data_IF_816401884856
#
_entry.id   IF_816401884856
#
_cell.length_a   1.000
_cell.length_b   1.000
_cell.length_c   1.000
_cell.angle_alpha   90.00
_cell.angle_beta   90.00
_cell.angle_gamma   90.00
#
_symmetry.space_group_name_H-M   'P 1'
#
loop_
_entity.id
_entity.type
_entity.pdbx_description
1 polymer ?
#
# COMPACT_ATOMS: atom_id res chain seq x y z
N UNK A 1 -15.70 -14.25 -12.26
CA UNK A 1 -14.89 -13.26 -12.72
C UNK A 1 -13.34 -13.83 -12.84
N UNK A 2 -12.81 -14.15 -14.24
CA UNK A 2 -12.05 -15.38 -14.60
C UNK A 2 -11.09 -15.85 -13.40
N UNK A 3 -10.72 -16.97 -13.27
CA UNK A 3 -9.49 -17.39 -12.25
C UNK A 3 -8.84 -17.85 -13.68
N UNK A 4 -8.22 -17.02 -13.99
CA UNK A 4 -6.54 -17.66 -14.46
C UNK A 4 -5.55 -17.32 -13.43
N UNK A 5 -5.58 -19.12 -13.23
CA UNK A 5 -4.40 -19.80 -12.28
C UNK A 5 -3.63 -20.69 -13.44
N UNK A 6 -2.66 -20.65 -14.04
CA UNK A 6 -1.96 -21.42 -14.83
C UNK A 6 -0.86 -21.97 -14.08
N UNK A 7 -0.61 -23.13 -14.78
CA UNK A 7 0.08 -24.21 -14.29
C UNK A 7 1.88 -24.01 -14.70
N UNK A 8 2.51 -24.39 -14.11
CA UNK A 8 3.88 -23.51 -14.24
C UNK A 8 4.75 -24.12 -15.73
N UNK A 9 5.11 -23.15 -17.05
CA UNK A 9 6.17 -23.64 -17.74
C UNK A 9 7.13 -22.14 -17.42
N UNK A 10 8.05 -22.26 -17.71
CA UNK A 10 9.22 -20.89 -17.73
C UNK A 10 8.66 -19.22 -18.43
N UNK A 11 7.49 -19.64 -19.49
CA UNK A 11 7.48 -18.35 -20.79
C UNK A 11 6.46 -18.06 -20.62
N UNK A 12 5.23 -18.33 -19.90
CA UNK A 12 3.92 -17.47 -19.69
C UNK A 12 3.64 -17.85 -18.17
N UNK A 13 4.34 -17.02 -17.13
CA UNK A 13 3.32 -16.91 -15.52
C UNK A 13 2.23 -15.80 -16.30
N UNK A 14 1.11 -16.06 -15.96
CA UNK A 14 0.06 -14.97 -15.69
C UNK A 14 0.15 -14.33 -14.46
N UNK A 15 -0.01 -13.22 -14.59
CA UNK A 15 0.74 -12.11 -13.13
C UNK A 15 -1.19 -11.40 -12.85
N UNK A 16 -1.69 -11.91 -11.77
CA UNK A 16 -2.59 -11.02 -11.22
C UNK A 16 -2.26 -9.60 -11.06
N UNK A 17 -2.51 -8.79 -11.78
CA UNK A 17 -2.43 -7.05 -11.43
C UNK A 17 -3.04 -6.49 -10.25
N UNK A 18 -1.94 -6.01 -9.13
CA UNK A 18 -2.39 -5.21 -7.60
C UNK A 18 -2.41 -4.26 -7.93
N UNK A 19 -3.88 -3.34 -7.78
CA UNK A 19 -4.27 -2.02 -7.63
C UNK A 19 -3.42 -1.44 -5.84
N UNK A 20 -2.56 -0.28 -6.13
CA UNK A 20 -2.33 -0.10 -4.61
C UNK A 20 -3.02 0.46 -4.13
N UNK A 21 -3.15 0.29 -2.41
CA UNK A 21 -3.85 0.82 -1.42
C UNK A 21 -5.77 0.24 -1.74
N UNK A 22 -5.33 -1.01 -2.43
CA UNK A 22 -6.16 -2.14 -2.28
C UNK A 22 -5.92 -3.51 -1.91
N UNK A 23 -6.84 -4.24 -0.66
CA UNK A 23 -6.46 -5.35 -0.29
C UNK A 23 -7.16 -6.39 -1.45
N UNK A 24 -6.57 -7.59 -1.59
CA UNK A 24 -7.41 -8.61 -2.67
C UNK A 24 -7.04 -9.31 -1.55
N UNK A 25 -8.12 -10.09 -1.80
CA UNK A 25 -8.83 -12.05 -1.08
C UNK A 25 -8.80 -12.87 -2.41
N UNK A 26 -7.67 -14.01 -2.37
CA UNK A 26 -7.81 -14.57 -3.42
C UNK A 26 -7.77 -16.40 -2.47
N UNK A 27 -9.47 -16.93 -2.69
CA UNK A 27 -9.30 -18.28 -2.19
C UNK A 27 -9.63 -19.25 -3.26
N UNK A 28 -9.13 -19.95 -2.74
CA UNK A 28 -8.75 -21.36 -3.79
C UNK A 28 -9.52 -22.85 -2.59
N UNK A 29 -10.78 -22.71 -3.08
CA UNK A 29 -11.47 -24.22 -2.33
C UNK A 29 -12.07 -24.79 -3.05
N UNK A 30 -12.43 -24.71 -4.76
CA UNK A 30 -13.20 -25.41 -5.43
C UNK A 30 -12.54 -26.89 -5.38
N UNK A 31 -12.86 -27.57 -5.96
CA UNK A 31 -12.28 -29.31 -6.07
C UNK A 31 -11.26 -28.69 -7.51
N UNK A 32 -11.73 -28.09 -8.41
CA UNK A 32 -10.49 -27.79 -9.66
C UNK A 32 -9.43 -26.97 -9.15
N UNK A 33 -10.08 -26.13 -8.18
CA UNK A 33 -8.73 -25.46 -7.61
C UNK A 33 -7.31 -26.37 -7.06
N UNK A 34 -7.82 -27.95 -6.98
CA UNK A 34 -6.83 -28.79 -5.93
C UNK A 34 -5.53 -28.68 -6.66
N UNK A 35 -5.14 -28.55 -7.31
CA UNK A 35 -3.67 -28.82 -8.67
C UNK A 35 -3.20 -27.52 -8.79
N UNK A 36 -3.71 -26.55 -8.15
CA UNK A 36 -2.87 -25.16 -7.98
C UNK A 36 -1.83 -25.11 -6.58
N UNK A 37 -0.56 -24.87 -6.99
CA UNK A 37 0.60 -24.78 -5.93
C UNK A 37 1.25 -23.24 -5.86
N UNK A 38 1.27 -22.65 -6.85
CA UNK A 38 1.43 -21.18 -7.26
C UNK A 38 0.46 -20.47 -7.47
N UNK A 39 0.90 -18.94 -7.55
CA UNK A 39 0.20 -17.65 -7.94
C UNK A 39 1.03 -16.81 -8.19
N UNK A 40 1.41 -15.67 -9.07
CA UNK A 40 1.97 -14.68 -8.51
C UNK A 40 0.83 -13.28 -9.38
N UNK A 41 1.62 -12.34 -8.52
CA UNK A 41 0.80 -11.00 -8.46
C UNK A 41 2.30 -9.82 -8.93
N UNK A 42 1.52 -8.60 -9.74
CA UNK A 42 1.80 -8.02 -10.01
C UNK A 42 1.69 -6.50 -9.69
N UNK A 43 2.45 -5.46 -9.24
CA UNK A 43 1.75 -4.25 -8.46
C UNK A 43 2.95 -2.98 -8.90
N UNK A 44 2.46 -2.39 -9.70
CA UNK A 44 3.43 -1.00 -10.24
C UNK A 44 2.73 0.30 -9.21
N UNK A 45 3.71 0.96 -8.62
CA UNK A 45 3.46 1.80 -7.89
C UNK A 45 2.98 3.34 -8.40
N UNK A 46 1.82 4.21 -8.14
CA UNK A 46 2.15 5.44 -8.95
C UNK A 46 2.57 6.72 -8.35
N UNK A 47 2.66 6.67 -7.17
CA UNK A 47 3.39 7.72 -6.71
C UNK A 47 4.92 6.97 -5.96
N UNK A 48 5.82 8.09 -6.56
CA UNK A 48 7.46 7.27 -7.23
C UNK A 48 8.18 8.17 -5.52
N UNK A 49 7.25 8.96 -5.52
CA UNK A 49 8.54 10.01 -3.50
C UNK A 49 7.67 9.09 -2.39
N UNK A 50 7.04 8.17 -2.49
CA UNK A 50 6.42 7.60 -1.50
C UNK A 50 7.07 6.20 -0.96
N UNK A 51 7.31 5.37 0.07
CA UNK A 51 7.75 4.04 0.63
C UNK A 51 6.30 3.08 0.41
N UNK A 52 6.97 1.86 -0.27
CA UNK A 52 5.79 1.18 -0.32
C UNK A 52 5.53 0.18 0.51
N UNK A 53 4.20 -0.07 2.00
CA UNK A 53 4.24 -1.24 2.20
C UNK A 53 3.54 -1.94 1.74
N UNK A 54 4.22 -3.25 1.92
CA UNK A 54 3.74 -4.23 1.59
C UNK A 54 2.89 -5.36 2.55
N UNK A 55 1.64 -6.44 2.75
CA UNK A 55 1.94 -7.25 3.21
C UNK A 55 1.26 -8.12 3.12
N UNK A 56 1.43 -9.42 2.65
CA UNK A 56 0.51 -10.77 2.47
C UNK A 56 0.62 -11.65 3.84
N UNK A 57 -0.70 -12.66 3.70
CA UNK A 57 -0.69 -13.55 4.71
C UNK A 57 -1.71 -14.42 3.99
N UNK A 58 -1.72 -15.84 4.75
CA UNK A 58 -2.41 -16.90 3.77
C UNK A 58 -3.04 -17.97 5.10
N UNK A 59 -3.98 -18.45 5.00
CA UNK A 59 -4.54 -19.39 5.47
C UNK A 59 -3.28 -21.09 6.22
N UNK A 60 -2.77 -20.91 5.06
CA UNK A 60 -1.55 -22.00 5.16
C UNK A 60 -0.31 -21.54 4.62
N UNK A 61 0.91 -22.20 5.18
CA UNK A 61 1.60 -22.19 4.52
C UNK A 61 2.71 -21.88 3.10
N UNK A 62 3.50 -20.93 2.88
CA UNK A 62 3.65 -20.59 1.61
C UNK A 62 5.18 -19.99 1.17
N UNK A 63 5.67 -20.46 -0.03
CA UNK A 63 7.08 -19.88 -0.01
C UNK A 63 6.88 -18.77 -0.73
N UNK A 64 7.70 -17.49 -0.36
CA UNK A 64 7.52 -15.94 -0.99
C UNK A 64 8.67 -15.81 -1.73
N UNK A 65 8.74 -15.35 -3.23
CA UNK A 65 10.03 -14.47 -3.53
C UNK A 65 9.20 -13.09 -3.95
N UNK A 66 10.16 -11.92 -3.63
CA UNK A 66 9.75 -10.42 -4.29
C UNK A 66 10.40 -9.88 -4.79
N UNK A 67 10.72 -9.85 -6.06
CA UNK A 67 11.41 -8.77 -7.09
C UNK A 67 11.06 -7.64 -7.48
N UNK A 68 11.40 -6.92 -7.81
CA UNK A 68 10.95 -5.96 -8.67
C UNK A 68 12.18 -5.19 -9.67
N UNK A 69 11.32 -4.85 -10.82
CA UNK A 69 12.57 -4.69 -12.20
C UNK A 69 12.24 -2.90 -12.57
N UNK A 70 12.83 -1.93 -12.73
CA UNK A 70 12.84 -1.13 -13.39
C UNK A 70 12.42 -1.27 -15.31
N UNK A 71 11.04 -0.19 -15.28
CA UNK A 71 10.30 -0.50 -16.54
C UNK A 71 9.60 -1.54 -17.12
N UNK A 72 8.23 -2.03 -17.41
CA UNK A 72 7.71 -3.27 -18.57
C UNK A 72 7.42 -2.11 -19.15
N UNK A 73 8.30 -1.83 -20.31
CA UNK A 73 7.74 -1.01 -21.64
C UNK A 73 7.20 -1.95 -22.97
N UNK A 74 5.65 -2.20 -22.71
CA UNK A 74 4.83 -2.83 -23.67
C UNK A 74 5.62 -3.41 -24.50
N UNK A 75 5.70 -4.74 -24.62
CA UNK A 75 6.87 -5.54 -25.46
C UNK A 75 7.98 -6.01 -26.03
N UNK A 76 8.32 -5.23 -24.56
CA UNK A 76 9.98 -5.35 -24.42
C UNK A 76 10.36 -6.39 -23.13
N UNK A 77 11.25 -7.41 -23.32
CA UNK A 77 11.96 -7.89 -22.36
C UNK A 77 11.86 -7.66 -20.50
N UNK A 78 11.00 -7.94 -20.05
CA UNK A 78 11.41 -7.52 -18.58
C UNK A 78 12.79 -7.17 -18.22
N UNK A 79 12.94 -6.38 -17.28
CA UNK A 79 14.60 -5.97 -17.20
C UNK A 79 15.19 -7.15 -16.24
N UNK A 80 16.10 -7.41 -15.79
CA UNK A 80 16.42 -7.73 -14.75
C UNK A 80 15.74 -8.16 -13.49
N UNK A 81 15.22 -8.87 -13.28
CA UNK A 81 14.48 -9.29 -11.98
C UNK A 81 15.47 -9.03 -10.55
N UNK A 82 15.48 -7.55 -9.78
CA UNK A 82 16.55 -8.14 -8.24
C UNK A 82 15.71 -8.46 -7.70
N UNK A 83 15.85 -9.66 -6.63
CA UNK A 83 15.38 -10.45 -5.45
C UNK A 83 15.50 -9.35 -4.19
N UNK A 84 14.43 -8.87 -3.80
CA UNK A 84 14.45 -8.15 -2.42
C UNK A 84 14.14 -9.04 -1.01
N UNK A 85 13.36 -9.82 -1.49
CA UNK A 85 12.59 -10.98 -0.54
C UNK A 85 12.59 -12.63 -0.72
N UNK A 86 13.43 -13.24 -0.39
CA UNK A 86 13.13 -14.76 -0.14
C UNK A 86 13.01 -14.92 0.79
N UNK A 87 11.68 -15.97 1.27
CA UNK A 87 11.26 -16.65 2.54
C UNK A 87 10.54 -17.88 1.70
N UNK A 88 11.00 -19.01 3.10
CA UNK A 88 10.19 -20.47 2.69
C UNK A 88 9.09 -20.76 4.05
N UNK A 89 7.98 -21.26 3.50
CA UNK A 89 7.62 -22.29 4.52
C UNK A 89 6.67 -21.25 5.25
N UNK A 90 6.55 -19.72 5.53
CA UNK A 90 5.91 -19.02 5.96
C UNK A 90 4.36 -18.64 5.99
N UNK A 91 3.58 -17.97 6.85
CA UNK A 91 2.13 -17.40 6.58
C UNK A 91 1.77 -16.68 6.39
N UNK A 92 2.75 -15.73 6.70
CA UNK A 92 3.05 -13.88 6.63
C UNK A 92 3.99 -13.64 6.28
N UNK A 93 3.76 -12.24 5.63
CA UNK A 93 5.31 -11.07 5.90
C UNK A 93 4.75 -9.87 5.95
N UNK A 94 4.99 -8.99 6.20
CA UNK A 94 5.06 -7.60 6.15
C UNK A 94 5.89 -6.89 6.35
N UNK A 95 6.27 -5.82 4.92
CA UNK A 95 7.35 -5.21 5.24
C UNK A 95 7.11 -4.25 4.41
N UNK A 96 8.52 -3.55 4.31
CA UNK A 96 8.34 -1.76 3.87
C UNK A 96 9.50 -1.40 3.19
N UNK A 97 9.32 -1.02 1.54
CA UNK A 97 9.98 -0.82 0.85
C UNK A 97 10.37 0.25 0.82
N UNK A 98 11.42 1.34 0.83
CA UNK A 98 11.66 2.64 1.18
C UNK A 98 12.01 3.22 -0.14
N UNK A 99 11.64 4.63 -0.44
CA UNK A 99 12.05 5.32 -1.55
C UNK A 99 13.35 5.00 -2.20
N UNK A 100 14.55 5.52 -0.91
CA UNK A 100 15.42 5.68 -0.61
C UNK A 100 16.51 4.86 -1.36
N UNK A 101 15.97 3.55 -1.03
CA UNK A 101 16.49 2.28 -1.28
C UNK A 101 16.62 1.45 -2.57
N UNK A 102 15.50 2.03 -3.19
CA UNK A 102 14.80 1.40 -4.77
C UNK A 102 14.74 2.63 -5.63
N UNK A 103 15.09 3.79 -5.63
CA UNK A 103 15.26 5.18 -6.48
C UNK A 103 14.32 5.42 -7.30
N UNK A 104 13.00 4.81 -7.01
CA UNK A 104 11.99 5.61 -7.76
C UNK A 104 12.04 6.69 -8.50
N UNK A 105 12.33 7.56 -7.90
CA UNK A 105 13.00 9.04 -8.51
C UNK A 105 13.37 8.51 -10.01
N UNK A 106 14.66 7.90 -9.85
CA UNK A 106 15.01 7.71 -11.32
C UNK A 106 14.54 7.02 -12.33
N UNK A 107 13.39 5.80 -11.86
CA UNK A 107 12.75 5.15 -12.41
C UNK A 107 11.19 5.14 -12.37
N UNK A 108 10.96 5.85 -13.30
CA UNK A 108 9.41 6.49 -13.29
C UNK A 108 8.17 4.94 -13.50
N UNK A 109 9.28 3.66 -14.01
CA UNK A 109 8.32 2.95 -14.05
C UNK A 109 8.61 1.49 -12.99
N UNK A 110 8.86 1.29 -12.39
CA UNK A 110 8.74 0.47 -11.17
C UNK A 110 8.24 -0.30 -10.93
N UNK A 111 7.64 -1.42 -11.57
CA UNK A 111 7.36 -2.97 -10.81
C UNK A 111 7.65 -3.67 -10.51
N UNK A 112 6.74 -4.54 -9.14
CA UNK A 112 7.17 -5.51 -8.08
C UNK A 112 6.53 -6.99 -8.77
N UNK A 113 7.14 -7.42 -8.51
CA UNK A 113 6.38 -9.50 -8.85
C UNK A 113 6.68 -9.62 -7.73
N UNK A 114 5.60 -10.60 -7.17
CA UNK A 114 4.94 -11.26 -6.12
C UNK A 114 5.01 -12.69 -6.65
N UNK A 115 5.89 -13.87 -6.56
CA UNK A 115 5.47 -15.03 -5.90
C UNK A 115 5.31 -15.82 -5.04
N UNK A 116 3.96 -16.38 -5.02
CA UNK A 116 3.63 -17.30 -4.03
C UNK A 116 3.49 -18.61 -4.57
N UNK A 117 4.19 -19.51 -3.40
CA UNK A 117 4.71 -20.84 -4.22
C UNK A 117 4.69 -22.01 -3.30
N UNK A 118 4.46 -23.32 -3.63
CA UNK A 118 4.71 -24.30 -2.67
C UNK A 118 3.25 -24.51 -1.47
N UNK A 119 2.06 -23.94 -1.85
CA UNK A 119 1.44 -23.82 -0.51
C UNK A 119 0.41 -25.16 -1.40
N UNK A 120 -1.34 -25.59 -0.03
CA UNK A 120 -1.80 -26.87 -0.33
C UNK A 120 -3.08 -25.93 -0.50
N UNK A 121 -3.68 -26.29 -1.35
CA UNK A 121 -5.41 -26.93 -1.43
C UNK A 121 -6.14 -27.31 0.12
N UNK A 122 -6.78 -26.32 0.56
CA UNK A 122 -7.50 -25.45 -0.32
C UNK A 122 -6.77 -24.24 0.73
N UNK A 123 -6.88 -23.06 0.32
CA UNK A 123 -6.04 -21.76 0.56
C UNK A 123 -6.76 -20.34 1.05
N UNK A 124 -6.28 -19.59 1.63
CA UNK A 124 -6.97 -18.14 1.29
C UNK A 124 -5.86 -17.43 1.23
N UNK A 125 -5.13 -16.32 0.58
CA UNK A 125 -4.42 -16.10 0.72
C UNK A 125 -4.98 -14.07 0.72
N UNK A 126 -4.46 -13.54 1.49
CA UNK A 126 -4.57 -12.19 1.68
C UNK A 126 -3.37 -11.31 1.10
N UNK A 127 -3.17 -10.29 0.19
CA UNK A 127 -2.26 -9.28 0.18
C UNK A 127 -2.95 -7.65 -0.44
N UNK A 128 -2.13 -6.54 -0.08
CA UNK A 128 -2.09 -5.64 -0.33
C UNK A 128 -0.89 -4.88 -0.67
N UNK A 129 -0.76 -3.91 -1.37
CA UNK A 129 0.06 -2.69 -1.47
C UNK A 129 -0.71 -1.44 -1.06
N UNK A 130 0.21 -1.06 0.10
CA UNK A 130 -0.25 0.52 -0.01
C UNK A 130 1.25 1.73 0.79
N UNK A 131 0.75 2.63 -0.11
CA UNK A 131 1.44 3.86 -0.31
C UNK A 131 0.74 4.83 1.35
N UNK A 132 1.05 4.58 2.10
CA UNK A 132 0.60 4.87 3.34
C UNK A 132 0.72 6.65 3.44
N UNK A 133 -0.12 7.40 3.19
CA UNK A 133 0.59 8.81 3.64
C UNK A 133 1.45 9.30 4.75
N UNK A 134 2.59 9.55 4.80
CA UNK A 134 3.39 9.64 6.06
C UNK A 134 2.48 10.66 6.82
N UNK A 135 2.87 9.67 7.85
CA UNK A 135 2.07 10.82 9.76
C UNK A 135 2.06 12.48 9.96
N UNK A 136 2.79 13.01 8.87
CA UNK A 136 3.07 14.23 8.59
C UNK A 136 1.61 15.01 7.75
N UNK A 137 1.08 14.69 7.71
CA UNK A 137 -0.72 14.83 7.45
C UNK A 137 -1.14 14.72 8.58
N UNK A 138 -1.63 13.90 9.68
CA UNK A 138 -2.24 13.40 10.51
C UNK A 138 -1.60 14.81 11.60
N UNK A 139 -0.54 15.24 12.03
CA UNK A 139 -0.43 16.23 12.75
C UNK A 139 -0.27 17.71 12.37
N UNK A 140 -0.36 17.80 10.98
CA UNK A 140 -0.49 18.90 10.19
C UNK A 140 -1.84 18.74 10.79
N UNK A 141 -2.96 18.35 10.22
CA UNK A 141 -4.47 18.26 10.41
C UNK A 141 -4.56 18.76 11.97
N UNK A 142 -4.14 18.14 12.93
CA UNK A 142 -4.36 18.52 14.21
C UNK A 142 -3.33 19.91 14.67
N UNK A 143 -2.52 20.00 14.22
CA UNK A 143 -1.38 21.71 14.51
C UNK A 143 -2.85 22.22 13.10
N UNK A 144 -2.67 22.41 12.11
CA UNK A 144 -4.12 23.49 11.64
C UNK A 144 -5.22 23.34 12.39
N UNK A 145 -5.99 22.10 12.55
CA UNK A 145 -7.29 22.42 13.95
C UNK A 145 -6.61 23.16 14.62
N UNK A 146 -6.37 22.50 15.74
CA UNK A 146 -6.00 23.65 16.65
C UNK A 146 -5.55 24.74 16.64
N UNK A 147 -4.90 25.39 15.73
CA UNK A 147 -4.69 26.47 14.97
C UNK A 147 -5.41 27.78 15.24
N UNK A 148 -6.93 27.03 14.22
CA UNK A 148 -7.89 27.86 13.64
C UNK A 148 -8.52 27.38 14.96
N UNK A 149 -8.73 26.97 15.40
CA UNK A 149 -9.87 26.89 16.78
C UNK A 149 -9.42 27.56 17.83
N UNK A 150 -8.07 27.87 18.10
CA UNK A 150 -7.21 28.61 18.58
C UNK A 150 -7.67 30.14 18.34
N UNK A 151 -7.24 30.59 17.28
CA UNK A 151 -7.35 32.10 16.85
C UNK A 151 -8.81 32.10 16.55
N UNK A 152 -10.07 31.39 16.37
CA UNK A 152 -11.47 31.59 16.46
C UNK A 152 -11.62 31.87 18.16
N UNK A 153 -11.31 31.62 18.95
CA UNK A 153 -11.58 31.57 20.49
C UNK A 153 -10.70 32.96 20.55
N UNK A 154 -9.80 32.92 20.07
CA UNK A 154 -9.36 34.17 20.91
C UNK A 154 -9.86 35.62 19.95
N UNK A 155 -10.15 35.74 19.02
CA UNK A 155 -11.33 36.68 17.92
C UNK A 155 -12.60 36.91 18.89
N UNK A 156 -13.26 35.30 19.85
CA UNK A 156 -14.64 35.42 20.83
C UNK A 156 -14.07 36.23 21.66
N UNK A 157 -12.81 36.26 22.07
CA UNK A 157 -12.18 36.14 23.43
C UNK A 157 -12.44 38.18 23.85
N UNK A 158 -11.39 38.22 22.14
CA UNK A 158 -11.71 39.94 21.96
C UNK A 158 -12.41 40.56 21.48
N UNK A 159 -13.26 40.16 21.31
CA UNK A 159 -14.74 40.91 20.56
C UNK A 159 -15.52 40.85 21.92
N UNK A 160 -15.86 39.83 22.71
CA UNK A 160 -16.38 39.97 24.27
C UNK A 160 -15.82 40.65 24.99
N UNK A 161 -14.19 40.91 25.08
CA UNK A 161 -13.71 42.10 26.09
C UNK A 161 -14.17 43.34 25.25
N UNK A 162 -14.04 43.83 24.15
CA UNK A 162 -15.12 44.95 23.41
C UNK A 162 -16.05 45.35 23.59
N UNK A 163 -16.87 44.04 23.60
CA UNK A 163 -18.13 44.27 23.67
C UNK A 163 -18.63 44.72 25.39
N UNK A 164 -18.08 43.85 26.55
CA UNK A 164 -17.86 44.36 27.57
C UNK A 164 -17.29 45.41 28.19
N UNK A 165 -16.50 46.18 27.14
CA UNK A 165 -16.32 47.60 27.48
C UNK A 165 -16.89 48.45 27.28
N UNK A 166 -17.70 48.44 26.29
CA UNK A 166 -18.64 49.42 25.51
C UNK A 166 -19.80 49.33 26.72
N UNK A 167 -20.20 48.09 27.18
CA UNK A 167 -21.05 48.16 27.93
C UNK A 167 -20.60 48.73 29.52
N UNK A 168 -19.69 48.85 29.66
CA UNK A 168 -19.18 49.46 30.56
C UNK A 168 -18.90 50.96 30.41
N UNK A 169 -18.68 51.26 29.69
CA UNK A 169 -19.06 52.66 29.04
C UNK A 169 -20.74 53.31 28.66
N UNK A 170 -21.36 52.95 28.21
CA UNK A 170 -22.91 53.22 28.41
C UNK A 170 -23.53 53.21 29.78
N UNK A 171 -22.98 52.85 30.51
CA UNK A 171 -23.41 53.02 32.18
C UNK A 171 -23.34 53.98 32.89
N UNK A 172 -22.20 54.75 32.36
CA UNK A 172 -21.60 55.92 32.70
C UNK A 172 -21.88 57.30 32.46
N UNK A 173 -22.55 57.05 31.60
CA UNK A 173 -24.11 58.13 30.65
C UNK A 173 -25.35 58.13 31.07
#
# INVERSE_FOLDING_TARGET
KSKSIIKGTPERTCYYTLLIDYQFTFSLSQEDDRYYTAINFVATPEEQNRDLDMFINASKNFNLNITWAPSFAAGTQAGEEIPIISRTNIKECKDTFSNEKFDFHNNPNITFFVYVSNFTWPIKIQIAFSQHSNFMDLVQFFVTFFSCFLSLLLVAAVVWKIKQSCWASRRRE
#
